data_IF_682333594120
#
_entry.id   IF_682333594120
#
_cell.length_a   1.000
_cell.length_b   1.000
_cell.length_c   1.000
_cell.angle_alpha   90.00
_cell.angle_beta   90.00
_cell.angle_gamma   90.00
#
_symmetry.space_group_name_H-M   'P 1'
#
loop_
_entity.id
_entity.type
_entity.pdbx_description
1 polymer ?
#
# COMPACT_ATOMS: atom_id res chain seq x y z
N UNK A 1 -4.28 12.96 -28.93
CA UNK A 1 -3.17 12.57 -28.31
C UNK A 1 -1.88 13.25 -28.72
N UNK A 2 -1.11 13.88 -28.00
CA UNK A 2 -0.10 15.14 -27.90
C UNK A 2 0.69 14.27 -28.42
N UNK A 3 2.03 14.94 -29.41
CA UNK A 3 2.99 14.09 -30.38
C UNK A 3 3.63 13.42 -29.11
N UNK A 4 4.24 14.14 -28.21
CA UNK A 4 4.90 13.18 -27.22
C UNK A 4 4.33 11.52 -26.58
N UNK A 5 3.04 11.81 -26.72
CA UNK A 5 2.40 10.48 -26.71
C UNK A 5 2.55 9.53 -27.85
N UNK A 6 2.63 10.20 -29.30
CA UNK A 6 2.97 9.27 -30.34
C UNK A 6 4.57 9.08 -30.20
N UNK A 7 5.22 9.82 -29.58
CA UNK A 7 6.76 9.39 -29.83
C UNK A 7 7.14 7.98 -29.14
N UNK A 8 6.58 8.41 -27.99
CA UNK A 8 6.55 7.39 -26.69
C UNK A 8 6.18 5.91 -27.11
N UNK A 9 5.14 5.98 -28.04
CA UNK A 9 4.38 4.57 -28.27
C UNK A 9 6.25 4.13 -30.09
N UNK A 10 6.97 4.59 -30.09
CA UNK A 10 7.64 4.41 -31.17
C UNK A 10 9.18 3.39 -30.43
N UNK A 11 8.89 3.86 -29.37
CA UNK A 11 10.11 2.90 -28.81
C UNK A 11 9.70 1.76 -27.99
N UNK A 12 10.87 0.68 -27.98
CA UNK A 12 10.06 -0.51 -27.28
C UNK A 12 10.02 0.14 -25.50
N UNK A 13 9.75 -0.92 -25.07
CA UNK A 13 9.33 -0.62 -23.56
C UNK A 13 10.72 -0.29 -22.49
N UNK A 14 12.05 -0.93 -22.96
CA UNK A 14 13.17 -1.14 -21.94
C UNK A 14 14.05 0.36 -22.71
N UNK A 15 13.28 0.56 -23.68
CA UNK A 15 14.41 2.35 -24.02
C UNK A 15 12.91 3.48 -23.17
N UNK A 16 11.87 3.22 -23.11
CA UNK A 16 11.51 4.17 -22.36
C UNK A 16 11.14 4.00 -21.22
N UNK A 17 11.58 3.06 -20.56
CA UNK A 17 12.12 3.13 -18.82
C UNK A 17 13.72 3.69 -18.96
N UNK A 18 14.22 3.21 -19.59
CA UNK A 18 15.65 4.05 -19.19
C UNK A 18 15.54 5.34 -20.07
N UNK A 19 15.15 5.66 -20.21
CA UNK A 19 15.13 7.14 -20.45
C UNK A 19 14.26 7.85 -19.20
N UNK A 20 12.73 6.89 -18.97
CA UNK A 20 12.56 7.65 -18.12
C UNK A 20 13.48 7.76 -16.29
N UNK A 21 13.79 6.62 -16.36
CA UNK A 21 14.65 6.74 -15.16
C UNK A 21 15.93 7.28 -15.22
N UNK A 22 16.77 8.09 -16.29
CA UNK A 22 17.46 9.02 -16.60
C UNK A 22 17.24 10.45 -16.20
N UNK A 23 15.90 10.69 -16.82
CA UNK A 23 15.25 11.75 -16.59
C UNK A 23 14.84 12.25 -14.77
N UNK A 24 14.61 11.20 -14.37
CA UNK A 24 14.15 11.24 -12.94
C UNK A 24 15.54 10.79 -12.04
N UNK A 25 16.50 10.21 -12.50
CA UNK A 25 17.46 9.85 -11.51
C UNK A 25 18.67 10.80 -12.01
N UNK A 26 18.96 11.44 -13.24
CA UNK A 26 20.20 12.46 -13.61
C UNK A 26 20.90 11.62 -13.99
N UNK A 27 20.71 9.62 -14.28
CA UNK A 27 21.89 8.88 -14.23
C UNK A 27 21.25 7.34 -15.18
N UNK A 28 22.40 6.97 -16.04
CA UNK A 28 21.92 6.14 -16.60
C UNK A 28 21.74 4.83 -15.53
N UNK A 29 20.65 4.35 -16.28
CA UNK A 29 20.46 2.57 -15.42
C UNK A 29 21.18 1.55 -15.53
N UNK A 30 21.57 0.96 -14.68
CA UNK A 30 22.68 0.04 -14.68
C UNK A 30 22.00 -0.90 -14.28
N UNK A 31 21.52 -2.46 -15.31
CA UNK A 31 21.11 -3.67 -15.12
C UNK A 31 21.73 -4.89 -15.59
N UNK A 32 23.03 -4.62 -16.23
CA UNK A 32 23.78 -5.72 -15.99
C UNK A 32 24.83 -6.19 -14.81
N UNK A 33 24.87 -5.01 -13.54
CA UNK A 33 24.75 -5.69 -12.54
C UNK A 33 24.43 -4.25 -11.56
N UNK A 34 23.14 -4.48 -10.97
CA UNK A 34 22.90 -3.07 -10.48
C UNK A 34 23.01 -3.33 -8.82
N UNK A 35 24.22 -2.24 -9.04
CA UNK A 35 24.41 -1.97 -7.14
C UNK A 35 23.60 -1.40 -6.16
N UNK A 36 22.82 0.26 -7.30
CA UNK A 36 22.01 0.62 -5.98
C UNK A 36 20.66 0.40 -6.04
N UNK A 37 19.66 0.37 -5.05
CA UNK A 37 18.80 0.53 -4.57
C UNK A 37 17.71 0.32 -5.87
N UNK A 38 17.93 1.38 -6.25
CA UNK A 38 17.38 2.08 -7.29
C UNK A 38 17.19 1.43 -8.60
N UNK A 39 17.93 0.79 -9.04
CA UNK A 39 18.69 0.30 -10.06
C UNK A 39 17.91 -1.16 -10.06
N UNK A 40 18.46 -1.98 -8.70
CA UNK A 40 17.49 -3.27 -8.62
C UNK A 40 15.81 -3.17 -8.54
N UNK A 41 15.49 -2.17 -7.85
CA UNK A 41 13.77 -1.90 -7.99
C UNK A 41 13.28 -1.67 -9.24
N UNK A 42 14.25 -1.26 -10.07
CA UNK A 42 13.52 -0.78 -11.54
C UNK A 42 13.71 -1.91 -12.03
N UNK A 43 14.85 -2.61 -12.30
CA UNK A 43 15.22 -4.34 -12.82
C UNK A 43 13.98 -4.84 -12.62
N UNK A 44 13.23 -5.15 -10.69
CA UNK A 44 12.47 -5.75 -10.23
C UNK A 44 11.18 -5.64 -11.02
N UNK A 45 10.69 -4.29 -11.30
CA UNK A 45 9.51 -3.71 -11.41
C UNK A 45 9.42 -3.79 -13.14
N UNK A 46 10.43 -3.77 -13.45
CA UNK A 46 10.42 -3.33 -15.39
C UNK A 46 10.88 -4.92 -16.20
N UNK A 47 11.59 -5.61 -15.50
CA UNK A 47 11.65 -7.21 -16.06
C UNK A 47 11.72 -8.59 -15.33
N UNK A 48 11.60 -8.41 -14.51
CA UNK A 48 11.58 -9.33 -13.20
C UNK A 48 9.92 -9.74 -12.95
N UNK A 49 9.41 -8.67 -12.28
CA UNK A 49 7.57 -8.93 -12.21
C UNK A 49 6.65 -8.79 -12.99
N UNK A 50 7.17 -8.64 -14.10
CA UNK A 50 6.25 -8.31 -15.52
C UNK A 50 6.07 -9.88 -15.50
N UNK A 51 6.77 -10.64 -15.86
CA UNK A 51 6.61 -12.54 -15.96
C UNK A 51 5.85 -12.92 -14.94
N UNK A 52 5.16 -12.30 -13.66
CA UNK A 52 4.56 -12.67 -12.60
C UNK A 52 3.22 -11.89 -12.78
N UNK A 53 2.34 -11.45 -13.70
CA UNK A 53 1.70 -10.25 -13.93
C UNK A 53 0.65 -10.71 -12.47
N UNK A 54 -0.13 -12.13 -12.66
CA UNK A 54 -1.08 -12.39 -11.87
C UNK A 54 -1.00 -12.70 -10.26
N UNK A 55 0.17 -13.08 -10.09
CA UNK A 55 1.02 -13.04 -8.45
C UNK A 55 0.41 -11.23 -8.18
N UNK A 56 1.26 -10.54 -9.05
CA UNK A 56 1.68 -8.93 -8.65
C UNK A 56 -0.12 -8.36 -8.93
N UNK A 57 -0.73 -8.13 -9.50
CA UNK A 57 -2.13 -7.86 -9.63
C UNK A 57 -3.16 -8.16 -8.24
N UNK A 58 -3.03 -9.76 -7.88
CA UNK A 58 -3.67 -10.49 -6.70
C UNK A 58 -3.09 -9.60 -5.55
N UNK A 59 -1.83 -9.23 -5.55
CA UNK A 59 -1.19 -8.60 -4.12
C UNK A 59 -1.19 -7.45 -3.82
N UNK A 60 -1.62 -6.41 -5.45
CA UNK A 60 -1.47 -4.97 -5.63
C UNK A 60 -3.12 -4.68 -5.36
N UNK A 61 -3.89 -5.35 -4.97
CA UNK A 61 -5.05 -4.96 -4.91
C UNK A 61 -5.57 -5.66 -3.81
N UNK A 62 -6.24 -4.55 -2.95
CA UNK A 62 -6.30 -4.78 -1.60
C UNK A 62 -7.68 -5.58 -1.18
N UNK A 63 -8.39 -5.83 -2.09
CA UNK A 63 -9.34 -7.21 -2.29
C UNK A 63 -8.76 -8.50 -2.10
N UNK A 64 -8.34 -8.74 -3.62
CA UNK A 64 -7.74 -9.78 -4.14
C UNK A 64 -6.47 -10.15 -2.82
N UNK A 65 -5.53 -9.62 -2.66
CA UNK A 65 -4.78 -9.75 -1.08
C UNK A 65 -5.00 -10.30 -0.28
N UNK A 66 -6.39 -9.73 0.04
CA UNK A 66 -7.00 -10.90 1.42
C UNK A 66 -6.86 -12.56 1.05
N UNK A 67 -7.19 -12.41 0.29
CA UNK A 67 -7.03 -14.00 -0.43
C UNK A 67 -5.82 -14.79 -0.60
N UNK A 68 -4.81 -13.93 -0.65
CA UNK A 68 -3.29 -14.08 -0.41
C UNK A 68 -3.05 -14.40 0.78
N UNK A 69 -3.25 -13.36 1.24
CA UNK A 69 -3.37 -13.40 3.07
C UNK A 69 -3.60 -14.64 3.59
N UNK A 70 -5.10 -15.16 3.70
CA UNK A 70 -5.34 -15.86 4.42
C UNK A 70 -4.66 -17.17 3.75
N UNK A 71 -4.29 -17.67 2.38
CA UNK A 71 -3.55 -19.08 1.94
C UNK A 71 -2.04 -19.08 2.77
N UNK A 72 -1.62 -17.95 2.99
CA UNK A 72 -0.26 -17.99 3.55
C UNK A 72 0.03 -18.13 4.15
N UNK A 73 -1.45 -17.48 5.39
CA UNK A 73 -1.21 -17.64 6.43
C UNK A 73 -1.97 -18.71 7.37
N UNK A 74 -3.40 -19.26 6.72
CA UNK A 74 -3.65 -20.23 6.91
C UNK A 74 -4.99 -19.64 7.94
N UNK A 75 -5.42 -18.30 7.65
CA UNK A 75 -5.85 -17.77 8.59
C UNK A 75 -6.84 -16.34 7.86
N UNK A 76 -8.03 -15.75 7.96
CA UNK A 76 -8.36 -14.81 8.05
C UNK A 76 -8.40 -13.49 8.96
N UNK A 77 -7.99 -13.91 10.19
CA UNK A 77 -7.63 -12.95 11.19
C UNK A 77 -7.15 -11.88 11.43
N UNK A 78 -5.97 -12.09 10.44
CA UNK A 78 -5.02 -10.89 10.29
C UNK A 78 -5.70 -9.74 8.99
N UNK A 79 -6.81 -9.93 8.79
CA UNK A 79 -7.39 -9.10 7.60
C UNK A 79 -8.77 -8.08 8.95
N UNK A 80 -8.86 -6.94 8.15
CA UNK A 80 -9.71 -6.03 8.90
C UNK A 80 -11.55 -6.90 8.57
N UNK A 81 -12.25 -6.74 9.33
CA UNK A 81 -13.55 -7.35 8.86
C UNK A 81 -14.21 -6.54 7.45
N UNK A 82 -14.35 -7.10 6.50
CA UNK A 82 -15.03 -6.94 5.12
C UNK A 82 -16.60 -6.60 5.44
N UNK A 83 -17.15 -5.31 5.39
CA UNK A 83 -18.31 -5.27 5.77
C UNK A 83 -18.92 -5.16 4.15
N UNK A 84 -18.37 -4.53 3.00
CA UNK A 84 -19.08 -4.90 1.61
C UNK A 84 -17.95 -4.38 0.82
N UNK A 85 -18.40 -4.78 -0.67
CA UNK A 85 -17.90 -4.81 -1.64
C UNK A 85 -18.58 -3.94 -2.53
N UNK A 86 -18.23 -2.99 -3.98
CA UNK A 86 -19.21 -2.22 -4.47
C UNK A 86 -18.19 -1.92 -5.83
N UNK A 87 -18.93 -2.26 -6.81
CA UNK A 87 -18.20 -2.20 -8.22
C UNK A 87 -18.44 -0.75 -8.95
N UNK A 88 -19.18 0.37 -8.18
CA UNK A 88 -19.76 1.52 -8.34
C UNK A 88 -20.10 2.48 -7.32
N UNK A 89 -19.87 3.76 -7.27
CA UNK A 89 -19.75 4.55 -5.92
C UNK A 89 -21.30 4.78 -4.89
N UNK A 90 -22.40 4.25 -6.46
CA UNK A 90 -23.90 4.21 -6.47
C UNK A 90 -24.42 3.35 -5.36
N UNK A 91 -23.85 1.98 -5.64
CA UNK A 91 -24.03 1.05 -4.75
C UNK A 91 -23.87 0.98 -3.55
N UNK A 92 -23.23 1.93 -2.55
CA UNK A 92 -22.65 1.96 -1.40
C UNK A 92 -23.82 2.53 -0.60
N UNK A 93 -24.18 1.43 0.48
CA UNK A 93 -25.87 1.76 1.20
C UNK A 93 -25.37 2.10 2.76
N UNK A 94 -25.58 3.39 2.18
CA UNK A 94 -24.96 4.18 3.48
C UNK A 94 -25.90 3.85 4.52
N UNK A 95 -27.36 3.47 4.52
CA UNK A 95 -28.41 3.45 5.36
C UNK A 95 -27.75 1.87 6.22
N UNK A 96 -27.38 0.86 5.62
CA UNK A 96 -27.03 -0.28 6.40
C UNK A 96 -25.37 -0.20 6.28
N UNK A 97 -24.75 0.76 6.37
CA UNK A 97 -23.39 0.78 6.62
C UNK A 97 -23.11 0.87 8.06
N UNK A 98 -22.30 0.56 9.30
CA UNK A 98 -21.75 0.52 10.87
C UNK A 98 -21.68 2.35 10.90
N UNK A 99 -21.69 2.88 11.99
CA UNK A 99 -21.31 4.36 12.48
C UNK A 99 -19.73 4.51 12.13
N UNK A 100 -18.83 3.36 12.22
CA UNK A 100 -17.56 3.64 12.24
C UNK A 100 -17.42 2.56 11.10
N UNK A 101 -16.57 2.65 10.23
CA UNK A 101 -16.08 2.19 8.60
C UNK A 101 -15.39 2.99 8.17
N UNK A 102 -14.33 2.43 7.14
CA UNK A 102 -13.09 3.07 5.94
C UNK A 102 -13.66 2.58 5.04
N UNK A 103 -13.85 3.62 4.26
CA UNK A 103 -14.39 2.98 2.33
C UNK A 103 -12.61 3.44 1.47
N UNK A 104 -12.70 2.46 0.85
CA UNK A 104 -11.30 2.26 -0.06
C UNK A 104 -11.16 1.69 -1.23
N UNK A 105 -10.54 2.65 -2.36
CA UNK A 105 -10.22 1.80 -3.69
C UNK A 105 -9.33 0.76 -3.54
N UNK A 106 -9.83 -0.31 -4.27
CA UNK A 106 -8.97 -1.27 -4.24
C UNK A 106 -7.51 -1.28 -4.20
N UNK A 107 -7.27 -0.88 -5.95
CA UNK A 107 -6.10 -0.38 -6.53
C UNK A 107 -5.90 0.91 -6.68
N UNK A 108 -5.91 1.64 -5.51
CA UNK A 108 -5.28 2.67 -5.38
C UNK A 108 -4.42 3.37 -4.28
N UNK A 109 -3.17 4.30 -3.92
CA UNK A 109 -3.08 4.78 -2.48
C UNK A 109 -3.67 5.90 -2.06
N UNK A 110 -3.84 5.91 -0.80
CA UNK A 110 -4.46 7.53 -0.62
C UNK A 110 -6.13 7.65 -0.90
N UNK A 111 -6.25 6.99 -1.69
CA UNK A 111 -8.01 7.08 -1.68
C UNK A 111 -8.88 6.04 -0.87
N UNK A 112 -8.79 6.46 0.34
CA UNK A 112 -9.98 6.06 0.98
C UNK A 112 -10.64 7.32 2.18
N UNK A 113 -11.40 6.97 2.62
CA UNK A 113 -12.27 7.29 3.45
C UNK A 113 -12.82 7.12 4.94
N UNK A 114 -12.26 7.38 6.31
CA UNK A 114 -12.79 7.35 7.37
C UNK A 114 -13.78 7.79 7.28
N UNK A 115 -15.07 6.94 7.83
CA UNK A 115 -16.82 7.43 8.60
C UNK A 115 -16.64 6.89 9.76
N UNK A 116 -16.61 8.19 11.03
CA UNK A 116 -17.17 7.98 12.01
C UNK A 116 -18.20 8.09 13.30
N UNK A 117 -19.05 8.39 11.79
CA UNK A 117 -20.57 8.62 12.16
C UNK A 117 -21.83 7.81 11.10
N UNK A 118 -22.83 7.59 10.85
CA UNK A 118 -23.46 7.06 10.49
C UNK A 118 -23.93 9.00 8.98
N UNK A 119 -23.97 8.62 7.73
CA UNK A 119 -24.09 9.57 6.64
C UNK A 119 -25.08 9.68 6.81
N UNK A 120 -26.41 10.04 7.29
CA UNK A 120 -27.92 10.47 6.89
C UNK A 120 -27.99 11.43 5.98
N UNK A 121 -27.47 12.52 6.12
CA UNK A 121 -27.66 13.67 4.70
C UNK A 121 -27.30 13.24 3.25
N UNK A 122 -28.16 13.49 2.55
CA UNK A 122 -28.24 12.85 1.04
C UNK A 122 -26.78 13.44 0.29
N UNK A 123 -26.99 15.37 0.82
CA UNK A 123 -26.10 15.39 0.04
C UNK A 123 -24.46 15.04 0.39
N UNK A 124 -24.14 15.21 1.33
CA UNK A 124 -22.77 14.43 1.64
C UNK A 124 -22.67 12.72 1.61
N UNK A 125 -23.74 11.80 1.37
CA UNK A 125 -23.89 10.92 0.79
C UNK A 125 -23.81 10.89 -0.80
N UNK A 126 -24.02 11.84 -1.27
CA UNK A 126 -23.66 12.36 -2.86
C UNK A 126 -22.48 12.84 -2.90
N UNK A 127 -21.80 13.75 -2.13
CA UNK A 127 -20.63 14.07 -2.50
C UNK A 127 -19.70 13.07 -2.13
N UNK A 128 -19.70 12.06 -0.99
CA UNK A 128 -18.85 10.80 -1.35
C UNK A 128 -18.63 9.91 -2.32
N UNK A 129 -20.45 9.88 -2.96
CA UNK A 129 -20.32 8.88 -4.22
C UNK A 129 -19.96 9.63 -5.55
N UNK A 130 -19.58 10.99 -5.36
CA UNK A 130 -18.63 11.72 -6.70
C UNK A 130 -17.34 11.75 -6.54
N UNK A 131 -17.11 11.81 -5.61
CA UNK A 131 -15.91 11.54 -4.59
C UNK A 131 -14.76 10.06 -5.38
N UNK A 132 -15.81 8.96 -4.60
CA UNK A 132 -15.48 7.09 -5.09
C UNK A 132 -15.36 7.12 -6.68
N UNK A 133 -16.35 7.96 -7.03
CA UNK A 133 -16.68 7.60 -8.86
C UNK A 133 -15.31 8.04 -9.23
N UNK A 134 -14.69 9.28 -8.94
CA UNK A 134 -13.84 9.98 -9.14
C UNK A 134 -11.98 9.07 -9.20
N UNK A 135 -12.34 8.55 -7.83
CA UNK A 135 -11.40 7.69 -7.46
C UNK A 135 -11.07 6.53 -8.36
N UNK A 136 -12.03 5.90 -8.25
CA UNK A 136 -12.11 4.81 -9.09
C UNK A 136 -11.90 4.90 -11.05
N UNK A 137 -12.45 5.53 -11.37
CA UNK A 137 -12.01 6.06 -12.68
C UNK A 137 -10.74 6.14 -12.63
N UNK A 138 -10.02 7.07 -11.82
CA UNK A 138 -8.88 7.20 -12.11
C UNK A 138 -7.65 6.15 -11.93
N UNK A 139 -8.22 5.00 -10.77
CA UNK A 139 -7.93 3.60 -10.40
C UNK A 139 -7.90 2.89 -11.70
N UNK A 140 -9.36 2.76 -12.33
CA UNK A 140 -9.03 2.12 -13.69
C UNK A 140 -8.47 2.51 -14.97
N UNK A 141 -7.99 3.59 -15.38
CA UNK A 141 -7.39 4.20 -15.98
C UNK A 141 -5.72 4.27 -15.67
N UNK A 142 -5.07 4.13 -14.27
CA UNK A 142 -3.94 4.36 -13.92
C UNK A 142 -2.99 3.17 -15.13
N UNK A 143 -1.70 3.89 -14.84
CA UNK A 143 -1.11 3.15 -16.19
C UNK A 143 0.77 3.94 -15.49
N UNK A 144 1.26 2.67 -15.23
CA UNK A 144 2.59 3.00 -14.67
C UNK A 144 3.97 2.84 -15.46
N UNK A 145 5.04 3.29 -16.23
CA UNK A 145 5.83 2.92 -17.19
C UNK A 145 6.98 1.83 -16.67
N UNK A 146 7.04 1.91 -15.33
CA UNK A 146 7.77 0.54 -14.22
C UNK A 146 6.59 -0.70 -14.10
N UNK A 147 5.71 -0.45 -13.66
CA UNK A 147 4.82 -1.33 -13.31
C UNK A 147 3.57 -1.50 -13.69
N UNK A 148 3.31 -1.15 -15.11
CA UNK A 148 1.79 -0.98 -15.80
C UNK A 148 0.62 -2.47 -15.81
N UNK A 149 2.00 -3.53 -15.08
CA UNK A 149 0.96 -4.72 -15.45
C UNK A 149 0.48 -5.14 -13.97
N UNK A 150 0.40 -4.24 -13.11
CA UNK A 150 -0.42 -4.29 -11.35
C UNK A 150 -1.70 -3.67 -12.18
N UNK A 151 -1.83 -3.17 -12.86
CA UNK A 151 -2.98 -2.53 -12.99
C UNK A 151 -3.93 -3.12 -14.21
N UNK A 152 -4.80 -4.12 -13.81
CA UNK A 152 -5.98 -4.55 -14.48
C UNK A 152 -7.32 -4.21 -14.87
N UNK A 153 -7.22 -2.99 -14.68
CA UNK A 153 -8.56 -1.58 -14.73
C UNK A 153 -9.83 -2.35 -13.89
N UNK A 154 -9.64 -3.26 -13.25
CA UNK A 154 -11.09 -4.10 -12.43
C UNK A 154 -10.81 -3.63 -10.83
N UNK A 155 -10.25 -1.91 -10.47
CA UNK A 155 -10.74 -1.71 -9.59
C UNK A 155 -11.76 -1.57 -8.83
N UNK A 156 -12.24 -1.58 -7.79
CA UNK A 156 -13.04 -1.34 -7.12
C UNK A 156 -13.47 -0.83 -5.51
N UNK A 157 -14.66 -0.84 -4.72
CA UNK A 157 -14.41 -0.18 -3.44
C UNK A 157 -15.02 -1.20 -2.72
N UNK A 158 -13.87 -1.10 -1.49
CA UNK A 158 -14.43 -1.77 -0.11
C UNK A 158 -15.08 -1.07 0.91
N UNK A 159 -15.91 -1.72 1.56
CA UNK A 159 -16.07 -0.81 3.12
C UNK A 159 -15.50 -1.55 4.02
N UNK A 160 -14.90 -1.87 5.08
CA UNK A 160 -14.14 -2.28 5.90
C UNK A 160 -14.58 -1.81 7.50
N UNK A 161 -14.29 -2.69 8.32
CA UNK A 161 -14.13 -2.30 9.95
C UNK A 161 -12.83 -0.69 10.03
N UNK A 162 -13.09 -0.09 10.80
CA UNK A 162 -12.07 1.05 11.26
C UNK A 162 -11.87 0.21 12.48
N UNK A 163 -9.96 0.50 11.86
CA UNK A 163 -9.03 0.17 12.80
C UNK A 163 -9.40 0.92 13.68
N UNK A 164 -8.80 1.38 15.22
CA UNK A 164 -8.86 2.53 15.99
C UNK A 164 -8.27 2.13 17.20
N UNK A 165 -6.85 2.08 17.36
CA UNK A 165 -6.07 2.58 18.52
C UNK A 165 -7.19 2.81 19.74
N UNK A 166 -6.55 3.03 21.12
CA UNK A 166 -7.42 2.78 22.31
C UNK A 166 -7.96 4.55 22.50
N UNK A 167 -6.94 5.46 22.20
CA UNK A 167 -7.20 6.99 21.68
C UNK A 167 -8.26 7.47 20.68
N UNK A 168 -8.98 6.15 20.51
CA UNK A 168 -9.94 6.56 18.41
C UNK A 168 -9.23 6.82 17.74
N UNK A 169 -7.56 7.30 17.41
CA UNK A 169 -6.73 7.07 16.51
C UNK A 169 -6.32 6.01 15.29
N UNK A 170 -6.58 6.45 13.97
CA UNK A 170 -6.09 5.23 12.78
C UNK A 170 -4.59 4.66 13.42
N UNK A 171 -4.23 3.70 13.72
CA UNK A 171 -3.05 3.28 13.62
C UNK A 171 -1.92 3.70 13.05
N UNK A 172 -1.39 3.46 13.70
CA UNK A 172 0.22 4.05 12.97
C UNK A 172 0.52 2.88 12.18
N UNK A 173 1.33 3.25 10.69
CA UNK A 173 1.91 1.99 9.90
C UNK A 173 3.10 1.52 10.47
N UNK A 174 3.48 0.24 10.65
CA UNK A 174 4.99 -0.54 10.78
C UNK A 174 5.07 -1.65 9.24
N UNK A 175 5.97 -0.81 8.21
CA UNK A 175 6.59 -1.39 7.40
C UNK A 175 7.56 -2.60 7.52
N UNK A 176 7.34 -3.76 7.22
CA UNK A 176 8.25 -4.56 7.27
C UNK A 176 8.95 -4.75 5.92
N UNK A 177 10.12 -4.94 5.46
CA UNK A 177 10.85 -4.32 4.54
C UNK A 177 11.28 -6.00 4.74
N UNK A 178 10.91 -6.58 3.46
CA UNK A 178 11.55 -8.19 3.34
C UNK A 178 12.09 -8.74 1.85
N UNK A 179 13.56 -8.74 2.12
CA UNK A 179 14.37 -9.56 1.04
C UNK A 179 14.44 -10.92 0.96
N UNK A 180 14.09 -11.81 -0.26
CA UNK A 180 14.05 -13.42 -0.51
C UNK A 180 13.31 -14.19 0.51
N UNK A 181 12.27 -13.30 1.03
CA UNK A 181 11.69 -13.95 2.22
C UNK A 181 11.49 -13.61 3.53
N UNK A 182 12.86 -13.22 3.98
CA UNK A 182 13.22 -12.71 4.84
C UNK A 182 12.78 -11.23 5.70
N UNK A 183 12.19 -10.96 6.64
CA UNK A 183 12.13 -9.73 7.14
C UNK A 183 13.99 -9.15 7.13
N UNK A 184 14.25 -7.77 6.98
CA UNK A 184 15.65 -7.21 7.44
C UNK A 184 15.37 -6.09 8.16
N UNK A 185 14.57 -5.18 7.99
CA UNK A 185 14.16 -4.58 8.25
C UNK A 185 13.03 -3.64 8.85
N UNK A 186 12.67 -2.38 9.64
CA UNK A 186 11.08 -2.10 10.09
C UNK A 186 11.29 -0.50 9.93
N UNK A 187 10.06 0.20 9.22
CA UNK A 187 10.17 1.16 9.74
C UNK A 187 8.54 1.87 9.91
N UNK A 188 8.81 2.37 10.84
CA UNK A 188 7.59 3.10 11.92
C UNK A 188 7.14 4.39 11.21
N UNK A 189 5.74 4.54 10.16
CA UNK A 189 5.59 5.58 10.18
C UNK A 189 4.96 6.29 11.25
N UNK A 190 5.12 7.24 12.22
CA UNK A 190 4.75 8.26 13.23
C UNK A 190 3.87 8.89 12.51
N UNK A 191 2.66 9.19 13.43
CA UNK A 191 1.70 10.58 13.00
C UNK A 191 1.52 10.20 11.36
N UNK A 192 1.18 9.61 11.27
CA UNK A 192 0.85 9.72 9.75
C UNK A 192 -0.18 9.63 8.64
N UNK A 193 -1.54 10.05 9.64
CA UNK A 193 -2.41 10.39 9.54
C UNK A 193 -3.26 11.37 10.06
N UNK A 194 -4.30 11.72 9.09
CA UNK A 194 -4.53 12.80 10.21
C UNK A 194 -5.97 12.12 10.82
N UNK A 195 -6.92 12.80 11.38
CA UNK A 195 -8.24 12.31 12.27
C UNK A 195 -9.01 11.43 11.00
N UNK A 196 -9.09 12.01 10.15
CA UNK A 196 -10.12 11.62 9.08
C UNK A 196 -9.38 10.48 8.32
N UNK A 197 -8.16 9.93 8.90
CA UNK A 197 -7.56 8.50 8.40
C UNK A 197 -6.45 8.87 6.80
N UNK A 198 -6.94 10.41 6.68
CA UNK A 198 -5.56 10.62 5.11
C UNK A 198 -4.66 10.95 5.47
N UNK A 199 -3.70 10.16 4.37
CA UNK A 199 -2.22 10.24 4.40
C UNK A 199 -1.38 11.43 4.52
N UNK A 200 -0.60 12.20 5.91
CA UNK A 200 -0.53 13.17 5.97
C UNK A 200 1.01 13.97 4.51
N UNK A 201 1.41 14.96 4.41
CA UNK A 201 2.01 15.30 3.25
C UNK A 201 3.67 14.94 4.05
N UNK A 202 3.70 15.65 5.66
CA UNK A 202 4.82 15.48 6.49
C UNK A 202 4.87 14.30 7.54
N UNK A 203 5.48 13.72 7.11
CA UNK A 203 5.27 13.10 8.86
C UNK A 203 6.49 12.08 8.62
N UNK A 204 6.70 12.14 9.95
CA UNK A 204 8.04 11.31 10.47
C UNK A 204 8.32 9.53 10.18
N UNK A 205 9.29 9.08 9.98
CA UNK A 205 9.91 7.55 9.75
C UNK A 205 10.80 7.34 10.55
N UNK A 206 10.67 6.56 11.23
CA UNK A 206 11.56 5.45 12.54
C UNK A 206 12.37 3.89 12.11
N UNK A 207 13.52 4.13 11.68
CA UNK A 207 13.64 2.70 11.26
C UNK A 207 14.36 1.80 12.38
N UNK A 208 13.81 0.70 12.43
CA UNK A 208 14.18 -0.20 13.63
C UNK A 208 14.85 -1.93 12.86
N UNK A 209 16.32 -1.99 13.36
CA UNK A 209 16.40 -3.82 13.07
C UNK A 209 15.50 -4.97 13.37
N UNK A 210 15.15 -5.61 12.82
CA UNK A 210 14.44 -6.70 13.17
C UNK A 210 14.25 -7.19 15.19
N UNK A 211 15.43 -6.82 15.61
CA UNK A 211 15.38 -7.11 16.80
C UNK A 211 15.03 -5.60 17.70
N UNK A 212 14.27 -4.89 17.27
CA UNK A 212 13.51 -3.50 17.38
C UNK A 212 14.78 -2.45 18.00
N UNK A 213 16.31 -2.68 17.50
CA UNK A 213 17.59 -1.82 17.49
C UNK A 213 16.80 -0.36 17.12
N UNK A 214 16.63 0.93 17.28
CA UNK A 214 16.82 1.90 16.50
C UNK A 214 18.09 2.36 15.52
N UNK A 215 17.46 2.04 14.20
CA UNK A 215 18.88 2.69 12.65
C UNK A 215 18.54 3.77 12.60
N UNK A 216 19.71 5.29 12.81
CA UNK A 216 19.86 5.90 12.73
C UNK A 216 19.94 6.56 11.12
N UNK A 217 19.14 5.98 10.17
CA UNK A 217 18.75 6.75 8.48
C UNK A 217 17.70 7.04 8.63
N UNK A 218 17.77 8.04 7.72
CA UNK A 218 16.67 8.63 6.98
C UNK A 218 15.80 7.63 5.52
N UNK A 219 14.87 7.23 6.01
CA UNK A 219 14.03 6.03 4.49
C UNK A 219 13.30 6.65 4.23
N UNK A 220 13.57 7.85 3.12
CA UNK A 220 12.49 8.61 2.23
C UNK A 220 11.90 10.01 2.96
N UNK A 221 11.95 9.84 4.77
CA UNK A 221 11.09 10.69 5.06
C UNK A 221 12.29 10.55 6.40
N UNK A 222 12.19 12.32 6.97
CA UNK A 222 12.67 12.40 8.29
C UNK A 222 12.78 11.63 9.83
N UNK A 223 13.81 11.09 10.53
CA UNK A 223 13.28 10.18 11.40
C UNK A 223 12.76 11.65 12.49
N UNK A 224 12.58 10.92 13.86
CA UNK A 224 12.00 11.43 15.00
C UNK A 224 12.84 11.03 16.28
N UNK A 225 13.99 10.77 16.43
CA UNK A 225 14.62 10.01 17.11
C UNK A 225 14.50 10.47 18.70
N UNK A 226 13.78 11.53 18.78
CA UNK A 226 13.03 11.53 20.58
C UNK A 226 11.63 10.70 20.32
N UNK A 227 11.30 10.39 19.54
CA UNK A 227 9.75 10.07 19.70
C UNK A 227 9.70 7.85 18.93
N UNK A 228 11.30 7.82 19.43
CA UNK A 228 11.76 5.96 19.47
C UNK A 228 10.48 5.49 20.43
N UNK A 229 9.96 4.87 19.95
CA UNK A 229 8.74 3.69 21.02
C UNK A 229 9.54 2.30 21.08
N UNK A 230 8.59 2.11 22.48
CA UNK A 230 8.88 0.95 23.16
C UNK A 230 9.19 -0.14 21.78
N UNK A 231 9.40 -1.66 22.01
CA UNK A 231 9.54 -2.68 21.33
C UNK A 231 7.83 -3.27 21.25
N UNK A 232 7.21 -3.28 20.27
CA UNK A 232 5.54 -3.51 20.09
C UNK A 232 5.57 -4.66 20.85
N UNK A 233 4.70 -5.38 21.50
CA UNK A 233 4.43 -6.86 22.11
C UNK A 233 4.19 -7.69 21.09
N UNK A 234 3.33 -7.04 20.17
CA UNK A 234 3.55 -8.07 18.91
C UNK A 234 4.34 -8.19 17.53
N UNK A 235 5.82 -7.76 17.73
CA UNK A 235 6.54 -7.54 16.94
C UNK A 235 7.07 -8.95 16.25
N UNK A 236 7.35 -10.46 17.22
CA UNK A 236 7.40 -11.56 16.48
C UNK A 236 6.53 -11.81 15.85
N UNK A 237 5.23 -11.80 16.09
CA UNK A 237 4.08 -12.32 15.56
C UNK A 237 4.24 -11.83 13.97
N UNK A 238 4.41 -10.32 14.13
CA UNK A 238 4.53 -9.18 12.57
C UNK A 238 6.05 -9.41 11.50
N UNK A 239 6.49 -10.18 12.12
CA UNK A 239 7.68 -10.77 11.44
C UNK A 239 7.24 -12.03 11.38
N UNK A 240 6.79 -12.81 11.91
CA UNK A 240 6.29 -14.53 11.29
C UNK A 240 5.46 -14.11 9.92
N UNK A 241 4.24 -13.25 10.53
CA UNK A 241 3.42 -12.67 8.70
C UNK A 241 4.19 -12.25 7.72
N UNK A 242 5.13 -11.47 8.11
CA UNK A 242 6.14 -10.65 7.31
C UNK A 242 7.00 -11.66 6.65
N UNK A 243 7.25 -12.44 7.13
CA UNK A 243 8.25 -13.87 6.34
C UNK A 243 7.22 -15.10 5.62
N UNK A 244 5.82 -15.00 6.12
CA UNK A 244 5.16 -16.33 5.12
C UNK A 244 5.07 -15.06 3.98
N UNK A 245 4.41 -13.63 4.30
CA UNK A 245 3.87 -13.11 2.63
C UNK A 245 4.72 -12.51 1.99
N UNK A 246 6.31 -12.89 2.56
CA UNK A 246 7.12 -12.20 1.49
C UNK A 246 8.07 -13.32 0.99
N UNK A 247 7.72 -14.69 1.09
CA UNK A 247 8.32 -16.04 0.42
C UNK A 247 8.50 -15.64 -1.19
N UNK A 248 7.11 -15.72 -1.38
CA UNK A 248 6.94 -15.47 -3.06
C UNK A 248 7.96 -14.25 -3.43
N UNK A 249 8.64 -13.83 -3.00
CA UNK A 249 8.80 -12.38 -3.56
C UNK A 249 10.37 -12.22 -3.23
N UNK A 250 11.33 -11.71 -4.47
CA UNK A 250 12.80 -11.52 -4.24
C UNK A 250 12.45 -10.16 -3.12
N UNK A 251 12.23 -9.37 -3.58
CA UNK A 251 11.74 -7.73 -2.54
C UNK A 251 9.96 -7.76 -2.33
N UNK A 252 9.41 -7.14 -1.11
CA UNK A 252 8.23 -6.90 -0.99
C UNK A 252 8.49 -5.76 0.31
N UNK A 253 7.69 -4.89 0.86
CA UNK A 253 7.38 -4.43 1.97
C UNK A 253 6.01 -4.85 2.61
N UNK A 254 5.85 -5.49 3.81
CA UNK A 254 4.38 -6.11 4.48
C UNK A 254 4.11 -5.04 5.08
N UNK A 255 3.08 -3.70 5.42
CA UNK A 255 2.73 -3.07 5.79
C UNK A 255 1.86 -3.46 6.63
N UNK A 256 1.90 -3.69 8.68
CA UNK A 256 0.88 -3.98 9.10
C UNK A 256 0.72 -2.93 9.97
N UNK A 257 -0.67 -2.87 10.69
CA UNK A 257 -0.92 -2.24 12.14
C UNK A 257 -0.92 -3.39 12.98
N UNK A 258 -1.22 -2.43 14.46
CA UNK A 258 -1.21 -2.89 15.33
C UNK A 258 -2.34 -2.42 16.45
N UNK A 259 -3.09 -3.22 16.90
CA UNK A 259 -4.89 -2.79 17.54
C UNK A 259 -4.81 -3.83 18.31
N UNK A 260 -5.23 -3.24 19.61
CA UNK A 260 -5.63 -4.31 20.83
C UNK A 260 -4.99 -5.25 20.89
N UNK A 261 -3.80 -5.54 20.80
CA UNK A 261 -2.75 -6.57 20.87
C UNK A 261 -2.78 -7.65 19.73
N UNK A 262 -3.57 -7.00 18.68
CA UNK A 262 -3.74 -8.04 17.22
C UNK A 262 -3.09 -7.18 16.16
N UNK A 263 -2.58 -7.94 15.31
CA UNK A 263 -1.52 -7.79 13.92
C UNK A 263 -2.78 -7.29 12.99
N UNK A 264 -2.67 -6.34 12.12
CA UNK A 264 -3.63 -6.45 10.84
C UNK A 264 -2.64 -6.41 9.71
N UNK A 265 -2.40 -6.81 8.71
CA UNK A 265 -1.78 -6.60 7.09
C UNK A 265 -2.65 -5.74 6.40
N UNK A 266 -2.47 -4.83 6.06
CA UNK A 266 -2.78 -3.57 5.93
C UNK A 266 -2.42 -3.54 3.91
N UNK A 267 -1.45 -4.32 3.53
CA UNK A 267 -1.05 -4.14 1.78
C UNK A 267 0.64 -4.65 1.86
N UNK A 268 0.64 -5.09 0.66
CA UNK A 268 2.05 -5.58 0.07
C UNK A 268 2.28 -4.43 -0.96
N UNK A 269 3.45 -4.00 -0.84
CA UNK A 269 4.21 -3.11 -1.61
C UNK A 269 5.71 -3.45 -2.46
#
# INVERSE_FOLDING_TARGET
>A
MTLKGFIKMLFPRSMQVRYTYLKYQGRLLRLSNPELYTDKMIWLQSFYNVHRKDLMQRCYDKYRAREYFSEKLDSNRYTPKLLGVYESAQEIPFESLPEKCILKVSQSSGSNLVLRERVEDLKRQQEIRNKFSFWLHEARKKKHIFEDYVYDGNAIILAEELLETADGKVPDDYRVFCFNGEPAFICHDIESTDEMGNKLHEYYRNTYTTTWEFISVDMGRKRKPEAIVEKPPMLDEMLMIAKKLSQDFPFVRVDTYVVKDKVYVGELT
#
